data_IF_299909265158
#
_entry.id   IF_299909265158
#
_cell.length_a   1.000
_cell.length_b   1.000
_cell.length_c   1.000
_cell.angle_alpha   90.00
_cell.angle_beta   90.00
_cell.angle_gamma   90.00
#
_symmetry.space_group_name_H-M   'P 1'
#
loop_
_entity.id
_entity.type
_entity.pdbx_description
1 polymer ?
#
# COMPACT_ATOMS: atom_id res chain seq x y z
N UNK A 1 -2.49 19.12 -16.31
CA UNK A 1 -4.35 18.97 -16.77
C UNK A 1 -3.57 19.02 -18.44
N UNK A 2 -2.25 19.56 -18.99
CA UNK A 2 -2.19 19.59 -20.21
C UNK A 2 -2.02 18.38 -20.87
N UNK A 3 -1.46 17.39 -20.30
CA UNK A 3 -0.59 16.05 -21.04
C UNK A 3 -2.19 15.07 -20.66
N UNK A 4 -3.15 15.45 -20.14
CA UNK A 4 -4.17 15.11 -20.05
C UNK A 4 -4.75 15.29 -21.20
N UNK A 5 -4.86 16.42 -21.53
CA UNK A 5 -5.79 17.09 -22.68
C UNK A 5 -5.29 17.09 -23.91
N UNK A 6 -3.71 16.75 -23.74
CA UNK A 6 -3.19 15.95 -25.10
C UNK A 6 -3.20 14.45 -25.26
N UNK A 7 -3.84 13.96 -24.62
CA UNK A 7 -3.98 12.65 -24.90
C UNK A 7 -2.52 12.01 -24.04
N UNK A 8 -1.93 12.38 -23.80
CA UNK A 8 -0.66 11.94 -23.36
C UNK A 8 -0.67 10.77 -21.87
N UNK A 9 -1.68 10.83 -21.06
CA UNK A 9 -2.21 10.70 -20.13
C UNK A 9 -3.78 10.19 -19.41
N UNK A 10 -4.48 9.11 -18.79
CA UNK A 10 -5.80 9.63 -18.71
C UNK A 10 -5.98 9.83 -17.11
N UNK A 11 -5.08 9.34 -16.31
CA UNK A 11 -4.84 10.10 -15.08
C UNK A 11 -3.80 10.69 -14.40
N UNK A 12 -4.19 11.42 -13.39
CA UNK A 12 -3.24 12.23 -12.51
C UNK A 12 -3.06 11.82 -11.01
N UNK A 13 -1.73 11.15 -10.52
CA UNK A 13 -1.09 11.12 -9.38
C UNK A 13 -0.42 11.83 -8.93
N UNK A 14 -0.06 12.08 -7.78
CA UNK A 14 1.05 12.65 -6.97
C UNK A 14 1.97 11.48 -6.23
N UNK A 15 3.01 12.16 -5.33
CA UNK A 15 3.55 11.09 -4.37
C UNK A 15 4.18 12.06 -3.02
N UNK A 16 4.29 11.71 -1.70
CA UNK A 16 4.75 11.86 -0.64
C UNK A 16 3.64 12.88 -0.18
N UNK A 17 2.91 13.44 -0.54
CA UNK A 17 1.72 14.76 -0.40
C UNK A 17 1.13 14.29 1.35
N UNK A 18 1.38 15.27 1.78
CA UNK A 18 0.47 15.44 3.06
C UNK A 18 -0.81 15.57 2.95
N UNK A 19 -1.70 15.40 4.03
CA UNK A 19 -3.27 15.74 3.41
C UNK A 19 -3.70 17.80 3.15
N UNK A 20 -3.09 18.54 3.38
CA UNK A 20 -2.83 19.99 3.31
C UNK A 20 -2.32 20.02 1.86
N UNK A 21 -1.16 19.32 1.42
CA UNK A 21 -1.12 19.17 -0.09
C UNK A 21 -2.06 18.33 -1.12
N UNK A 22 -2.39 17.71 -0.69
CA UNK A 22 -3.51 16.92 -1.63
C UNK A 22 -4.63 17.56 -1.77
N UNK A 23 -5.24 18.64 -0.91
CA UNK A 23 -6.41 19.52 -0.93
C UNK A 23 -6.26 20.91 -1.39
N UNK A 24 -4.52 20.62 -1.63
CA UNK A 24 -4.27 22.21 -2.39
C UNK A 24 -4.16 21.67 -3.96
N UNK A 25 -3.79 20.39 -3.91
CA UNK A 25 -3.79 19.83 -5.77
C UNK A 25 -5.11 19.64 -5.98
N UNK A 26 -6.47 19.46 -5.06
CA UNK A 26 -7.35 19.01 -5.57
C UNK A 26 -8.09 20.04 -6.20
N UNK A 27 -8.02 21.30 -5.40
CA UNK A 27 -8.41 23.03 -5.67
C UNK A 27 -7.25 23.51 -6.54
N UNK A 28 -6.67 22.70 -7.61
CA UNK A 28 -5.87 23.27 -8.47
C UNK A 28 -5.91 22.43 -9.73
N UNK A 29 -5.90 21.40 -9.31
CA UNK A 29 -6.25 20.42 -10.45
C UNK A 29 -7.82 20.57 -11.42
N UNK A 30 -8.01 20.39 -12.66
CA UNK A 30 -9.18 19.73 -13.19
C UNK A 30 -9.65 18.57 -13.31
N UNK A 31 -8.69 17.74 -12.81
CA UNK A 31 -8.63 16.62 -13.60
C UNK A 31 -9.01 15.95 -11.52
N UNK A 32 -9.74 14.73 -11.23
CA UNK A 32 -9.97 14.02 -10.24
C UNK A 32 -8.08 13.70 -10.19
N UNK A 33 -7.92 13.30 -8.83
CA UNK A 33 -6.56 13.12 -8.70
C UNK A 33 -7.19 11.45 -8.45
N UNK A 34 -6.22 10.33 -9.34
CA UNK A 34 -6.35 9.32 -9.15
C UNK A 34 -5.77 8.19 -8.66
N UNK A 35 -4.35 8.53 -8.21
CA UNK A 35 -3.54 7.93 -7.06
C UNK A 35 -2.25 9.09 -6.21
N UNK A 36 -2.28 8.30 -5.24
CA UNK A 36 -1.42 9.06 -4.48
C UNK A 36 -0.33 7.77 -4.12
N UNK A 37 0.96 7.88 -4.32
CA UNK A 37 2.37 6.98 -3.88
C UNK A 37 2.92 7.35 -2.57
N UNK A 38 2.89 6.59 -2.17
CA UNK A 38 3.29 6.79 -0.29
C UNK A 38 3.81 5.52 -0.13
N UNK A 39 5.06 5.42 1.22
CA UNK A 39 5.53 4.30 1.67
C UNK A 39 4.50 3.97 2.59
N UNK A 40 4.20 2.55 3.20
CA UNK A 40 3.22 1.79 3.12
C UNK A 40 3.15 0.19 3.73
N UNK A 41 3.34 0.13 4.89
CA UNK A 41 4.03 -1.70 5.35
C UNK A 41 3.35 -1.97 6.39
N UNK A 42 3.45 -2.81 7.14
CA UNK A 42 2.48 -3.06 8.32
C UNK A 42 3.59 -2.24 9.59
N UNK A 43 4.67 -1.83 9.51
CA UNK A 43 5.46 -1.21 10.19
C UNK A 43 5.08 0.74 10.11
N UNK A 44 4.62 0.76 8.77
CA UNK A 44 3.83 2.36 8.50
C UNK A 44 2.90 2.44 7.94
N UNK A 45 1.61 2.30 8.33
CA UNK A 45 0.23 1.74 7.81
C UNK A 45 -0.26 3.18 7.55
N UNK A 46 0.05 4.48 7.52
CA UNK A 46 -0.91 5.36 7.01
C UNK A 46 -2.37 5.91 7.06
N UNK A 47 -2.49 5.66 8.38
CA UNK A 47 -4.09 5.61 8.62
C UNK A 47 -4.89 6.69 8.29
N UNK A 48 -4.07 7.72 8.55
CA UNK A 48 -4.95 9.00 8.31
C UNK A 48 -5.05 9.18 6.56
N UNK A 49 -3.42 9.03 5.96
CA UNK A 49 -3.99 8.97 4.66
C UNK A 49 -4.78 8.05 3.57
N UNK A 50 -4.82 6.96 4.39
CA UNK A 50 -6.01 6.13 3.84
C UNK A 50 -7.40 6.08 4.24
N UNK A 51 -7.48 6.71 5.20
CA UNK A 51 -9.17 7.49 5.96
C UNK A 51 -9.04 8.69 4.46
N UNK A 52 -8.30 9.26 3.93
CA UNK A 52 -8.27 10.23 3.01
C UNK A 52 -8.19 10.04 2.03
N UNK A 53 -7.69 9.15 1.79
CA UNK A 53 -8.24 8.22 -0.43
C UNK A 53 -9.16 7.86 -0.13
N UNK A 54 -9.72 6.78 0.59
CA UNK A 54 -11.28 6.36 0.87
C UNK A 54 -12.49 7.89 0.62
N UNK A 55 -12.35 8.72 1.60
CA UNK A 55 -13.26 9.37 1.45
C UNK A 55 -13.34 10.30 -0.09
N UNK A 56 -12.28 10.56 -0.75
CA UNK A 56 -11.78 11.57 -2.02
C UNK A 56 -12.09 10.10 -3.25
N UNK A 57 -12.01 9.17 -3.03
CA UNK A 57 -12.06 8.15 -3.60
C UNK A 57 -10.74 8.07 -5.37
N UNK A 58 -9.78 8.08 -4.36
CA UNK A 58 -8.57 8.04 -5.10
C UNK A 58 -7.89 6.66 -4.49
N UNK A 59 -6.83 6.11 -4.86
CA UNK A 59 -6.09 5.45 -4.93
C UNK A 59 -4.53 5.39 -3.76
N UNK A 60 -4.36 4.86 -2.66
CA UNK A 60 -2.82 4.85 -2.47
C UNK A 60 -1.89 3.69 -2.93
N UNK A 61 -0.90 3.88 -3.21
CA UNK A 61 -0.17 2.85 -4.14
C UNK A 61 1.25 3.09 -2.73
N UNK A 62 1.23 1.53 -2.87
CA UNK A 62 2.26 2.02 -1.52
C UNK A 62 3.39 0.94 -2.07
N UNK A 63 4.70 2.00 -1.86
CA UNK A 63 5.75 1.62 -2.24
C UNK A 63 5.92 1.27 -1.21
N UNK A 64 7.63 0.26 -1.23
CA UNK A 64 8.52 -0.42 -0.18
C UNK A 64 7.40 -1.76 0.99
N UNK A 65 6.10 -1.92 -0.14
CA UNK A 65 5.07 -2.63 1.11
C UNK A 65 6.23 -3.96 1.88
N UNK A 66 6.69 -4.49 1.59
CA UNK A 66 7.94 -5.32 2.57
C UNK A 66 8.53 -4.74 3.59
N UNK A 67 8.22 -3.56 3.33
CA UNK A 67 9.35 -2.87 4.88
C UNK A 67 10.92 -2.87 4.38
N UNK A 68 11.51 -3.48 3.40
CA UNK A 68 12.59 -4.11 3.26
C UNK A 68 12.54 -5.49 3.76
N UNK A 69 11.61 -6.04 4.30
CA UNK A 69 11.87 -7.11 5.43
C UNK A 69 11.52 -7.14 6.58
N UNK A 70 12.08 -5.93 7.17
CA UNK A 70 11.35 -5.92 8.88
C UNK A 70 10.67 -5.75 9.19
N UNK A 71 9.60 -5.94 8.68
CA UNK A 71 8.02 -6.52 8.91
C UNK A 71 7.89 -8.26 8.78
N UNK A 72 8.71 -9.28 8.36
CA UNK A 72 9.06 -10.35 8.52
C UNK A 72 8.83 -10.97 10.02
N UNK A 73 9.60 -10.50 10.26
CA UNK A 73 9.89 -10.73 11.99
C UNK A 73 8.60 -10.56 13.25
N UNK A 74 8.03 -9.60 12.84
CA UNK A 74 6.63 -9.74 13.39
C UNK A 74 5.88 -10.62 13.82
N UNK A 75 5.48 -10.96 14.58
CA UNK A 75 4.75 -11.97 15.46
C UNK A 75 3.60 -11.87 14.78
N UNK A 76 2.77 -10.73 14.66
CA UNK A 76 1.29 -10.43 13.89
C UNK A 76 1.87 -10.81 12.61
N UNK A 77 2.97 -11.04 12.14
CA UNK A 77 2.92 -10.90 9.77
C UNK A 77 3.91 -12.70 9.74
N UNK A 78 4.12 -13.16 11.09
CA UNK A 78 5.02 -14.55 11.26
C UNK A 78 4.03 -15.64 11.52
N UNK A 79 3.00 -15.13 12.53
CA UNK A 79 2.00 -16.40 12.89
C UNK A 79 1.04 -16.15 11.61
N UNK A 80 0.44 -15.48 11.60
CA UNK A 80 -0.03 -15.36 9.95
C UNK A 80 0.30 -15.87 8.82
N UNK A 81 1.07 -16.00 8.86
CA UNK A 81 1.66 -16.74 7.83
C UNK A 81 1.73 -18.17 7.29
N UNK A 82 2.59 -18.79 9.01
CA UNK A 82 2.28 -19.86 9.46
C UNK A 82 1.04 -20.52 9.63
N UNK A 83 -0.26 -19.46 9.66
CA UNK A 83 -1.04 -20.14 10.00
C UNK A 83 -1.75 -20.70 8.38
N UNK A 84 -1.59 -19.90 7.22
CA UNK A 84 -1.44 -19.99 5.81
C UNK A 84 -0.81 -20.72 5.42
N UNK A 85 0.27 -21.22 5.73
CA UNK A 85 1.10 -21.57 4.59
C UNK A 85 1.81 -20.82 3.87
N UNK A 86 2.06 -19.68 3.98
CA UNK A 86 2.55 -18.41 3.68
C UNK A 86 3.61 -18.15 3.59
N UNK A 87 4.50 -17.09 2.61
CA UNK A 87 5.87 -16.35 3.44
C UNK A 87 5.08 -15.16 3.82
N UNK A 88 6.24 -14.62 4.95
CA UNK A 88 6.12 -13.27 5.48
C UNK A 88 5.30 -12.13 4.19
N UNK A 89 6.20 -12.35 3.31
CA UNK A 89 6.33 -11.21 1.94
C UNK A 89 4.77 -11.37 1.44
N UNK A 90 4.24 -12.73 1.07
CA UNK A 90 2.52 -12.73 0.59
C UNK A 90 1.58 -12.21 1.72
N UNK A 91 1.82 -12.45 3.05
CA UNK A 91 1.24 -11.70 3.71
C UNK A 91 1.18 -10.63 3.85
N UNK A 92 2.36 -9.60 3.69
CA UNK A 92 2.47 -8.06 3.94
C UNK A 92 1.79 -7.86 2.44
N UNK A 93 1.49 -8.16 1.43
CA UNK A 93 1.28 -8.34 0.49
C UNK A 93 -0.43 -8.28 0.11
N UNK A 94 -0.97 -9.04 0.47
CA UNK A 94 -2.52 -9.87 0.98
C UNK A 94 -2.96 -8.48 1.99
N UNK A 95 -2.45 -8.66 2.58
CA UNK A 95 -2.36 -7.55 3.91
C UNK A 95 -3.03 -5.61 3.49
N UNK A 96 -1.85 -5.50 2.80
CA UNK A 96 -2.01 -3.91 1.29
C UNK A 96 -3.38 -4.17 0.82
N UNK A 97 -2.84 -5.44 -0.24
CA UNK A 97 -4.40 -5.36 -1.35
C UNK A 97 -5.75 -5.89 -0.81
N UNK A 98 -5.89 -6.38 0.38
CA UNK A 98 -7.22 -6.90 1.11
C UNK A 98 -7.76 -5.21 1.88
N UNK A 99 -7.03 -3.86 1.43
CA UNK A 99 -7.33 -2.97 2.14
C UNK A 99 -8.36 -2.23 0.99
N UNK A 100 -9.14 -1.38 0.96
CA UNK A 100 -9.88 -0.68 0.35
C UNK A 100 -8.93 0.36 -0.21
N UNK A 101 -9.27 0.93 -1.32
CA UNK A 101 -8.20 1.45 -1.99
C UNK A 101 -6.56 1.37 -2.31
N UNK A 102 -6.48 0.46 -1.78
CA UNK A 102 -4.54 0.29 -1.78
C UNK A 102 -4.08 -0.84 -2.33
N UNK A 103 -3.05 -0.13 -3.39
CA UNK A 103 -2.53 -1.00 -3.96
C UNK A 103 -1.06 -1.59 -4.20
N UNK A 104 -0.53 -2.58 -3.45
CA UNK A 104 1.13 -2.61 -3.41
C UNK A 104 1.57 -2.90 -4.35
N UNK A 105 2.59 -2.45 -4.76
CA UNK A 105 3.82 -2.65 -5.38
C UNK A 105 5.66 -2.79 -5.03
N UNK A 106 5.45 -3.85 -5.00
CA UNK A 106 6.91 -5.08 -4.59
C UNK A 106 7.43 -4.99 -5.83
N UNK A 107 9.10 -4.70 -5.69
CA UNK A 107 9.86 -4.50 -6.57
C UNK A 107 10.83 -6.08 -6.24
N UNK A 108 10.74 -6.68 -7.45
CA UNK A 108 11.85 -7.62 -7.33
C UNK A 108 12.31 -8.23 -8.54
N UNK A 109 13.84 -8.45 -8.77
CA UNK A 109 14.43 -8.79 -9.49
C UNK A 109 14.49 -10.11 -9.82
N UNK A 110 14.53 -11.49 -8.64
CA UNK A 110 14.46 -12.47 -9.15
C UNK A 110 13.29 -13.26 -9.26
N UNK A 111 13.28 -13.92 -10.18
CA UNK A 111 11.58 -14.99 -10.73
C UNK A 111 10.91 -15.70 -9.90
N UNK A 112 11.62 -15.53 -8.65
CA UNK A 112 11.05 -16.84 -7.59
C UNK A 112 10.41 -15.80 -6.92
N UNK A 113 10.74 -14.54 -6.30
CA UNK A 113 10.25 -13.44 -5.62
C UNK A 113 8.96 -12.81 -6.17
N UNK A 114 9.07 -12.70 -7.99
CA UNK A 114 7.93 -11.83 -8.62
C UNK A 114 6.96 -13.32 -8.60
N UNK A 115 6.76 -14.70 -8.41
CA UNK A 115 5.85 -15.26 -9.14
C UNK A 115 5.68 -15.66 -7.15
N UNK A 116 5.96 -15.54 -6.08
CA UNK A 116 5.70 -15.37 -4.79
C UNK A 116 4.97 -14.42 -4.54
N UNK A 117 5.41 -13.23 -5.09
CA UNK A 117 4.70 -11.75 -4.95
C UNK A 117 3.49 -11.90 -5.44
N UNK A 118 3.33 -12.21 -6.52
CA UNK A 118 2.06 -11.90 -7.27
C UNK A 118 1.33 -13.26 -6.34
N UNK A 119 1.59 -14.88 -6.56
CA UNK A 119 0.62 -15.68 -5.37
C UNK A 119 -0.08 -14.91 -4.02
N UNK A 120 0.88 -13.90 -4.03
CA UNK A 120 -0.27 -13.14 -2.61
C UNK A 120 -1.54 -12.83 -2.79
N UNK A 121 -1.86 -12.46 -4.00
CA UNK A 121 -3.79 -12.09 -4.77
C UNK A 121 -4.53 -12.92 -4.14
N UNK A 122 -3.98 -14.39 -4.13
CA UNK A 122 -4.93 -15.92 -3.98
C UNK A 122 -4.75 -15.98 -2.67
N UNK A 123 -3.82 -15.06 -1.71
CA UNK A 123 -3.71 -15.40 -0.34
C UNK A 123 -5.25 -14.67 0.34
N UNK A 124 -6.41 -15.34 1.09
CA UNK A 124 -7.26 -14.72 1.67
C UNK A 124 -7.30 -14.63 3.04
N UNK A 125 -7.01 -13.80 3.72
CA UNK A 125 -6.67 -13.11 4.93
C UNK A 125 -8.34 -13.28 5.67
N UNK A 126 -8.41 -13.69 6.67
CA UNK A 126 -9.76 -13.32 7.30
C UNK A 126 -9.50 -11.91 8.33
N UNK A 127 -10.78 -11.57 8.89
CA UNK A 127 -10.99 -10.44 9.39
C UNK A 127 -9.55 -10.08 10.80
N UNK A 128 -9.86 -11.57 11.54
CA UNK A 128 -8.76 -11.80 12.73
C UNK A 128 -7.39 -11.36 12.53
N UNK A 129 -6.90 -12.04 11.24
CA UNK A 129 -5.90 -11.91 10.33
C UNK A 129 -5.43 -10.00 10.01
N UNK A 130 -5.99 -9.70 9.14
CA UNK A 130 -6.26 -8.40 9.57
C UNK A 130 -6.16 -7.60 10.56
N UNK A 131 -6.94 -7.47 11.78
CA UNK A 131 -6.77 -6.69 11.94
C UNK A 131 -5.33 -6.76 13.42
N UNK A 132 -4.94 -8.32 13.55
CA UNK A 132 -3.58 -8.48 14.03
C UNK A 132 -2.50 -7.82 13.49
N UNK A 133 -2.88 -7.46 11.86
CA UNK A 133 -1.30 -6.69 11.92
C UNK A 133 -1.84 -5.33 11.70
N UNK A 134 -3.02 -4.64 11.65
CA UNK A 134 -3.56 -3.80 12.21
C UNK A 134 -3.33 -3.23 13.64
N UNK A 135 -2.94 -3.99 14.44
CA UNK A 135 -2.96 -3.73 15.52
C UNK A 135 -1.09 -3.93 16.24
N UNK A 136 -0.63 -3.70 15.02
CA UNK A 136 1.29 -3.61 15.05
C UNK A 136 1.32 -2.09 15.64
N UNK A 137 1.49 -2.08 16.73
CA UNK A 137 2.13 -0.34 17.50
C UNK A 137 3.29 -0.05 17.62
N UNK A 138 3.99 -0.05 16.20
CA UNK A 138 5.20 -0.05 16.30
C UNK A 138 5.80 1.23 14.78
N UNK A 139 5.68 2.44 14.52
CA UNK A 139 5.74 3.51 13.44
C UNK A 139 6.96 3.62 13.24
N UNK A 140 7.57 2.45 12.25
CA UNK A 140 8.79 2.62 11.74
C UNK A 140 8.44 3.22 10.20
N UNK A 141 9.20 4.44 9.66
CA UNK A 141 9.42 5.33 8.34
C UNK A 141 10.70 4.43 8.00
N UNK A 142 10.69 4.30 6.80
CA UNK A 142 12.40 3.79 6.24
C UNK A 142 12.91 5.11 5.49
N UNK A 143 11.65 5.91 4.79
CA UNK A 143 12.20 6.96 3.67
C UNK A 143 12.14 8.30 4.58
N UNK A 144 12.94 9.31 4.24
CA UNK A 144 12.53 10.90 5.13
C UNK A 144 11.88 11.65 3.43
#
# INVERSE_FOLDING_TARGET
>A
DRLREAGATRHVGVSNFTTDQLDTARETLDAPLFAHQVEMHPLYQQEELHAYARRHDHYLVAYSPLAQGEAFDLPAVSDVAEKHGATPAQVCLAWLAGKENVVPIPRSASPTHLRENLAARDLALDDEDMARIEAVDCEKKLFE
#
